data_IF_864395792430
#
_entry.id   IF_864395792430
#
_cell.length_a   1.000
_cell.length_b   1.000
_cell.length_c   1.000
_cell.angle_alpha   90.00
_cell.angle_beta   90.00
_cell.angle_gamma   90.00
#
_symmetry.space_group_name_H-M   'P 1'
#
loop_
_entity.id
_entity.type
_entity.pdbx_description
1 polymer ?
#
# COMPACT_ATOMS: atom_id res chain seq x y z
N UNK A 1 -2.80 6.58 -3.97
CA UNK A 1 -3.20 5.31 -4.42
C UNK A 1 -1.72 4.75 -4.13
N UNK A 2 -1.82 3.17 -4.05
CA UNK A 2 -0.74 2.06 -4.30
C UNK A 2 -1.01 1.21 -4.83
N UNK A 3 0.22 0.41 -5.35
CA UNK A 3 0.64 -0.69 -6.43
C UNK A 3 1.14 -1.78 -5.55
N UNK A 4 0.34 -2.73 -5.74
CA UNK A 4 0.98 -4.04 -5.59
C UNK A 4 1.60 -5.58 -5.80
N UNK A 5 1.91 -6.49 -6.37
CA UNK A 5 1.97 -8.04 -6.92
C UNK A 5 1.67 -8.39 -5.91
N UNK A 6 2.09 -8.08 -4.48
CA UNK A 6 1.51 -9.27 -3.86
C UNK A 6 0.29 -8.74 -2.64
N UNK A 7 -0.90 -9.16 -3.38
CA UNK A 7 -2.36 -8.54 -2.51
C UNK A 7 -2.16 -9.13 -0.44
N UNK A 8 -1.89 -10.43 -0.86
CA UNK A 8 -1.65 -11.06 0.64
C UNK A 8 -1.24 -10.28 1.33
N UNK A 9 -0.18 -9.13 1.04
CA UNK A 9 0.41 -8.33 1.97
C UNK A 9 0.04 -7.07 2.77
N UNK A 10 -1.00 -6.59 2.32
CA UNK A 10 -1.92 -5.96 2.29
C UNK A 10 -2.49 -5.76 3.82
N UNK A 11 -3.17 -6.77 3.86
CA UNK A 11 -3.50 -7.05 5.47
C UNK A 11 -2.28 -6.91 6.77
N UNK A 12 -1.02 -6.85 6.28
CA UNK A 12 -0.11 -6.23 6.92
C UNK A 12 0.50 -5.15 6.81
N UNK A 13 -0.36 -4.57 5.99
CA UNK A 13 0.12 -2.59 5.55
C UNK A 13 0.50 -2.42 7.17
N UNK A 14 1.16 -1.30 7.51
CA UNK A 14 1.90 -0.77 8.16
C UNK A 14 2.02 0.78 8.14
N UNK A 15 2.44 1.34 6.94
CA UNK A 15 2.62 3.00 6.46
C UNK A 15 2.80 2.48 5.11
N UNK A 16 2.81 3.70 4.80
CA UNK A 16 3.08 4.09 2.84
C UNK A 16 4.06 5.05 2.98
N UNK A 17 5.17 4.55 1.74
CA UNK A 17 6.39 4.79 1.75
C UNK A 17 6.25 5.92 0.74
N UNK A 18 7.07 7.33 0.49
CA UNK A 18 6.89 7.80 -0.61
C UNK A 18 8.58 9.07 -0.39
N UNK A 19 9.00 8.86 -1.88
CA UNK A 19 9.94 9.84 -1.77
C UNK A 19 9.99 10.86 -1.66
N UNK A 20 10.65 11.90 -0.44
CA UNK A 20 10.20 12.99 -0.23
C UNK A 20 10.83 13.87 -1.35
N UNK A 21 11.24 13.77 -2.13
CA UNK A 21 11.95 14.63 -2.96
C UNK A 21 11.07 14.70 -4.46
N UNK A 22 10.65 13.53 -5.09
CA UNK A 22 9.56 13.98 -5.74
C UNK A 22 8.57 14.48 -6.11
N UNK A 23 7.79 14.88 -6.78
CA UNK A 23 6.32 15.43 -6.91
C UNK A 23 5.50 14.68 -6.77
N UNK A 24 4.05 14.76 -6.13
CA UNK A 24 2.80 14.02 -6.04
C UNK A 24 1.54 14.75 -6.97
N UNK A 25 1.17 14.44 -7.11
CA UNK A 25 -0.47 14.66 -8.09
C UNK A 25 -1.55 14.74 -7.14
N UNK A 26 -2.43 15.71 -6.58
CA UNK A 26 -3.69 15.34 -6.02
C UNK A 26 -4.37 14.62 -7.25
N UNK A 27 -5.18 14.16 -7.63
CA UNK A 27 -5.62 13.50 -9.31
C UNK A 27 -7.35 13.43 -9.16
N UNK A 28 -8.04 13.98 -9.81
CA UNK A 28 -9.33 13.29 -10.02
C UNK A 28 -8.96 12.35 -11.21
N UNK A 29 -9.44 11.19 -11.28
CA UNK A 29 -9.78 10.20 -12.35
C UNK A 29 -11.04 9.54 -11.83
N UNK A 30 -11.55 9.56 -13.12
CA UNK A 30 -13.43 9.00 -13.20
C UNK A 30 -14.07 9.40 -11.94
N UNK A 31 -13.80 10.73 -11.56
CA UNK A 31 -14.71 11.11 -10.65
C UNK A 31 -14.27 10.81 -9.10
N UNK A 32 -12.93 9.88 -9.00
CA UNK A 32 -12.51 9.46 -7.54
C UNK A 32 -11.05 10.42 -7.43
N UNK A 33 -11.05 10.75 -6.45
CA UNK A 33 -9.81 11.91 -6.15
C UNK A 33 -9.12 10.81 -5.21
N UNK A 34 -7.22 11.06 -6.24
CA UNK A 34 -6.09 10.20 -5.17
C UNK A 34 -5.18 10.94 -5.02
N UNK A 35 -4.43 10.46 -4.75
CA UNK A 35 -2.61 10.99 -4.34
C UNK A 35 -1.85 9.67 -5.60
N UNK A 36 -0.38 10.26 -6.43
CA UNK A 36 0.38 9.41 -6.97
C UNK A 36 1.52 10.33 -7.24
N UNK A 37 2.58 9.54 -7.59
CA UNK A 37 3.29 10.49 -7.79
C UNK A 37 3.54 11.26 -9.69
N UNK A 38 3.63 12.46 -9.43
CA UNK A 38 3.32 13.26 -10.94
C UNK A 38 3.71 13.02 -12.25
N UNK A 39 4.81 12.29 -11.94
CA UNK A 39 5.67 11.79 -13.67
C UNK A 39 4.59 10.52 -13.76
N UNK A 40 3.98 9.80 -12.92
CA UNK A 40 3.20 8.26 -12.90
C UNK A 40 1.87 8.34 -13.54
N UNK A 41 1.46 9.92 -13.52
CA UNK A 41 -0.48 9.96 -13.92
C UNK A 41 -0.32 9.86 -15.13
N UNK A 42 -0.23 9.90 -15.95
CA UNK A 42 -0.59 9.45 -17.47
C UNK A 42 -0.17 7.75 -17.69
N UNK A 43 0.85 7.21 -16.98
CA UNK A 43 1.38 5.91 -17.15
C UNK A 43 0.09 4.68 -16.52
N UNK A 44 0.27 5.56 -14.99
CA UNK A 44 -0.82 4.62 -14.25
C UNK A 44 -2.82 4.89 -14.70
N UNK A 45 -3.27 6.07 -15.36
CA UNK A 45 -4.28 6.24 -15.75
C UNK A 45 -4.65 5.86 -17.03
N UNK A 46 -3.87 5.23 -17.84
CA UNK A 46 -3.66 4.96 -19.40
C UNK A 46 -4.24 3.42 -19.29
N UNK A 47 -3.10 2.75 -18.24
CA UNK A 47 -3.00 1.80 -18.12
C UNK A 47 -4.36 0.87 -17.88
N UNK A 48 -5.11 2.11 -16.59
CA UNK A 48 -6.95 1.51 -15.95
C UNK A 48 -7.39 2.04 -16.87
N UNK A 49 -7.22 2.34 -18.39
CA UNK A 49 -7.89 3.05 -19.33
C UNK A 49 -8.94 3.65 -18.87
N UNK A 50 -8.51 4.59 -18.09
CA UNK A 50 -8.85 6.06 -17.64
C UNK A 50 -10.14 6.81 -18.62
N UNK A 51 -10.87 7.41 -18.44
CA UNK A 51 -11.44 8.48 -19.24
C UNK A 51 -11.22 9.85 -19.10
N UNK A 52 -11.08 10.15 -17.94
CA UNK A 52 -11.07 11.62 -17.34
C UNK A 52 -10.25 11.92 -16.37
N UNK A 53 -9.30 11.99 -16.70
CA UNK A 53 -8.01 12.67 -15.36
C UNK A 53 -7.93 14.31 -15.65
N UNK A 54 -8.10 14.80 -14.29
CA UNK A 54 -7.60 16.20 -13.96
C UNK A 54 -6.67 16.15 -12.80
N UNK A 55 -5.37 16.89 -12.89
CA UNK A 55 -4.94 17.68 -11.66
C UNK A 55 -5.11 18.21 -10.57
N UNK A 56 -5.62 18.17 -10.03
CA UNK A 56 -6.49 19.22 -8.75
C UNK A 56 -5.23 20.19 -8.09
N UNK A 57 -4.11 19.65 -8.26
CA UNK A 57 -3.05 20.41 -6.92
C UNK A 57 -1.46 19.42 -7.38
N UNK A 58 -0.20 19.56 -7.04
CA UNK A 58 0.80 19.20 -6.72
C UNK A 58 1.91 19.83 -5.49
N UNK A 59 2.27 18.58 -5.00
CA UNK A 59 3.20 19.23 -3.89
C UNK A 59 4.24 17.79 -3.86
N UNK A 60 5.43 18.62 -2.91
CA UNK A 60 6.75 17.12 -2.97
C UNK A 60 6.41 15.82 -1.87
N UNK A 61 6.84 14.95 -2.25
CA UNK A 61 6.72 13.65 -1.01
C UNK A 61 6.83 14.30 0.34
N UNK A 62 7.85 15.15 0.38
CA UNK A 62 8.27 15.33 2.21
C UNK A 62 6.95 16.22 2.76
N UNK A 63 5.98 16.84 2.13
CA UNK A 63 4.56 17.52 2.41
C UNK A 63 3.48 16.48 2.75
N UNK A 64 3.78 15.49 2.04
CA UNK A 64 2.84 14.08 2.14
C UNK A 64 3.50 13.54 3.71
N UNK A 65 5.00 13.57 3.88
CA UNK A 65 4.96 12.64 5.69
C UNK A 65 4.32 13.01 6.71
N UNK A 66 3.89 12.62 7.43
CA UNK A 66 3.20 12.27 8.52
C UNK A 66 1.74 12.64 8.47
N UNK A 67 0.93 12.68 7.12
CA UNK A 67 -0.33 12.21 6.77
C UNK A 67 -0.83 10.69 7.10
N UNK A 68 -2.11 10.84 7.86
CA UNK A 68 -2.60 10.30 8.22
C UNK A 68 -3.65 9.54 7.46
N UNK A 69 -3.63 8.04 6.93
CA UNK A 69 -4.76 7.26 6.05
C UNK A 69 -5.11 6.62 7.23
N UNK A 70 -6.60 5.77 6.44
CA UNK A 70 -7.16 4.44 7.16
C UNK A 70 -7.26 3.26 6.30
N UNK A 71 -7.05 2.21 6.81
CA UNK A 71 -7.03 0.87 5.93
C UNK A 71 -7.64 0.66 5.54
N UNK A 72 -8.05 -0.05 4.11
CA UNK A 72 -9.36 -0.33 3.28
C UNK A 72 -9.97 -1.75 3.69
N UNK A 73 -9.00 -2.62 4.80
CA UNK A 73 -8.90 -4.29 4.95
C UNK A 73 -9.51 -4.37 6.16
N UNK A 74 -9.05 -3.21 7.42
CA UNK A 74 -9.51 -4.04 8.55
C UNK A 74 -9.71 -2.36 9.63
N UNK A 75 -10.25 -2.11 10.59
CA UNK A 75 -10.59 -0.64 11.09
C UNK A 75 -9.51 -1.03 12.42
N UNK A 76 -8.82 -1.76 12.81
CA UNK A 76 -8.01 -2.23 14.42
C UNK A 76 -6.85 -2.43 13.57
N UNK A 77 -6.35 -1.43 14.73
CA UNK A 77 -4.76 -1.40 14.32
C UNK A 77 -3.57 -2.45 14.68
N UNK A 78 -2.72 -3.02 13.81
CA UNK A 78 -1.92 -4.83 13.83
C UNK A 78 -1.70 -4.29 14.90
N UNK A 79 -1.80 -5.34 15.90
CA UNK A 79 -0.86 -5.39 16.92
C UNK A 79 0.94 -5.81 17.01
N UNK A 80 1.42 -5.00 17.34
CA UNK A 80 2.72 -5.00 17.55
C UNK A 80 3.22 -5.14 18.87
N UNK A 81 5.01 -4.65 18.78
CA UNK A 81 5.65 -4.35 19.81
C UNK A 81 6.12 -3.11 19.95
N UNK A 82 5.59 -2.07 19.62
CA UNK A 82 6.10 -0.89 19.39
C UNK A 82 4.83 0.14 19.47
N UNK A 83 4.71 1.43 20.09
CA UNK A 83 3.69 2.28 19.73
C UNK A 83 2.49 2.45 18.24
N UNK A 84 1.02 2.08 18.79
CA UNK A 84 0.84 2.30 17.11
C UNK A 84 0.15 3.79 16.49
N UNK A 85 1.03 4.67 17.25
CA UNK A 85 0.80 6.07 17.04
C UNK A 85 1.53 6.50 15.52
N UNK A 86 2.19 5.85 14.72
CA UNK A 86 2.98 6.04 13.69
C UNK A 86 1.92 4.78 12.99
N UNK A 87 1.27 3.75 12.94
CA UNK A 87 0.64 3.00 12.19
C UNK A 87 -0.35 3.72 11.53
N UNK A 88 -0.30 3.55 10.08
CA UNK A 88 -0.84 4.15 8.91
C UNK A 88 -0.57 5.74 8.82
N UNK A 89 0.45 5.70 8.17
CA UNK A 89 1.02 7.17 8.29
C UNK A 89 1.88 7.17 7.01
N UNK A 90 1.38 8.57 6.55
CA UNK A 90 2.31 8.15 5.03
C UNK A 90 4.33 8.27 5.92
N UNK A 91 5.19 7.52 4.93
CA UNK A 91 6.90 7.62 6.05
C UNK A 91 7.45 8.19 4.64
N UNK A 92 8.85 8.48 4.75
CA UNK A 92 9.99 8.82 4.06
C UNK A 92 10.74 7.62 3.28
N UNK A 93 10.98 7.39 2.36
CA UNK A 93 11.76 6.15 1.71
C UNK A 93 12.67 6.65 0.54
N UNK A 94 14.06 6.28 0.75
CA UNK A 94 14.76 6.36 -0.47
C UNK A 94 14.52 5.82 -1.83
N UNK A 95 14.16 4.13 -1.25
CA UNK A 95 13.87 3.01 -2.32
C UNK A 95 12.71 3.30 -3.53
N UNK A 96 11.86 4.51 -2.83
CA UNK A 96 10.63 4.67 -3.86
C UNK A 96 11.34 4.86 -5.14
N UNK A 97 10.68 4.62 -6.21
CA UNK A 97 11.20 4.95 -7.73
C UNK A 97 10.14 5.45 -8.43
N UNK A 98 10.45 5.97 -9.22
CA UNK A 98 9.82 6.35 -10.72
C UNK A 98 9.35 5.55 -11.68
N UNK A 99 9.95 4.43 -11.90
CA UNK A 99 9.94 3.34 -12.87
C UNK A 99 8.39 2.09 -13.25
N UNK A 100 8.12 2.21 -12.03
CA UNK A 100 6.53 1.52 -11.88
C UNK A 100 5.55 1.53 -11.06
N UNK A 101 4.75 1.09 -10.84
CA UNK A 101 3.62 1.27 -9.59
C UNK A 101 3.60 2.47 -9.93
N UNK A 102 2.99 3.59 -8.89
CA UNK A 102 2.20 4.88 -8.56
C UNK A 102 3.42 5.80 -7.47
N UNK A 103 4.42 5.32 -7.15
CA UNK A 103 5.55 6.51 -6.54
C UNK A 103 4.76 6.43 -4.72
N UNK A 104 3.73 5.66 -4.75
CA UNK A 104 3.50 5.04 -3.16
C UNK A 104 3.52 3.69 -2.83
N UNK A 105 4.66 3.55 -2.33
CA UNK A 105 4.81 2.42 -1.49
C UNK A 105 4.05 1.68 -0.32
N UNK A 106 3.46 0.34 -0.45
CA UNK A 106 3.00 0.21 0.76
C UNK A 106 3.82 -1.07 1.51
N UNK A 107 3.56 -0.80 2.76
CA UNK A 107 5.34 -1.00 4.05
C UNK A 107 4.80 -2.07 4.58
N UNK A 108 4.85 -3.38 4.29
CA UNK A 108 4.56 -4.44 5.47
C UNK A 108 5.90 -4.65 6.34
N UNK A 109 6.19 -4.14 7.74
CA UNK A 109 7.10 -4.73 8.21
C UNK A 109 7.84 -5.96 8.47
N UNK A 110 7.21 -6.89 8.47
CA UNK A 110 7.06 -8.24 8.48
C UNK A 110 7.57 -8.86 7.13
N UNK A 111 7.80 -8.18 5.92
CA UNK A 111 7.53 -8.84 4.79
C UNK A 111 8.31 -8.44 3.76
N UNK A 112 9.41 -7.46 4.18
CA UNK A 112 10.38 -7.21 3.47
C UNK A 112 11.28 -6.46 3.65
N UNK A 113 12.69 -6.34 3.31
CA UNK A 113 13.58 -5.93 3.73
C UNK A 113 14.20 -4.60 3.94
N UNK A 114 13.59 -4.01 2.88
CA UNK A 114 13.17 -2.54 2.96
C UNK A 114 11.87 -1.71 3.73
N UNK A 115 10.52 -2.77 3.80
CA UNK A 115 9.92 -2.24 4.80
C UNK A 115 10.25 -2.57 6.50
N UNK A 116 11.20 -3.32 6.78
CA UNK A 116 11.77 -3.93 7.91
C UNK A 116 12.69 -2.33 8.20
N UNK A 117 13.35 -2.00 6.94
CA UNK A 117 14.80 -0.98 7.64
C UNK A 117 13.40 0.66 8.01
N UNK A 118 12.18 0.51 6.77
CA UNK A 118 11.79 1.81 7.38
C UNK A 118 11.27 1.92 8.64
N UNK A 119 10.38 0.32 9.02
CA UNK A 119 9.66 0.65 10.12
C UNK A 119 10.83 0.69 11.37
N UNK A 120 11.98 0.25 11.05
CA UNK A 120 13.12 0.39 12.40
C UNK A 120 13.34 2.02 12.42
N UNK A 121 13.91 2.55 11.31
CA UNK A 121 13.68 4.03 11.41
C UNK A 121 13.13 4.96 11.59
N UNK A 122 11.63 4.87 11.44
CA UNK A 122 10.33 5.13 12.02
C UNK A 122 9.77 4.98 13.39
N UNK A 123 10.43 4.12 14.21
CA UNK A 123 9.85 3.44 15.36
C UNK A 123 8.43 2.47 14.95
N UNK A 124 8.24 2.17 13.74
CA UNK A 124 7.27 1.06 13.82
C UNK A 124 6.95 -0.12 13.79
N UNK A 125 6.57 -0.27 14.94
CA UNK A 125 6.41 -2.16 15.07
C UNK A 125 6.15 -3.11 13.64
N UNK A 126 7.10 -4.30 14.33
CA UNK A 126 7.07 -5.10 12.97
C UNK A 126 5.91 -5.79 13.32
N UNK A 127 4.82 -6.55 12.06
CA UNK A 127 3.87 -7.51 12.16
C UNK A 127 4.14 -8.17 10.84
N UNK A 128 4.18 -9.54 11.50
CA UNK A 128 3.80 -10.81 10.57
C UNK A 128 3.41 -11.62 11.09
N UNK A 129 2.03 -11.06 10.45
CA UNK A 129 0.44 -12.55 10.87
C UNK A 129 0.89 -13.78 9.91
N UNK A 130 1.71 -14.09 9.53
CA UNK A 130 2.06 -15.21 8.57
C UNK A 130 2.60 -16.03 9.20
N UNK A 131 2.23 -17.40 9.51
CA UNK A 131 2.66 -18.64 10.47
C UNK A 131 4.11 -19.59 8.95
N UNK A 132 4.75 -20.03 9.90
CA UNK A 132 5.72 -20.91 8.96
C UNK A 132 4.82 -22.07 8.34
N UNK A 133 3.79 -22.02 7.67
CA UNK A 133 3.47 -23.15 7.11
C UNK A 133 2.32 -21.99 6.18
N UNK A 134 2.59 -20.45 5.86
CA UNK A 134 1.95 -20.26 5.32
C UNK A 134 0.60 -19.83 5.35
N UNK A 135 0.46 -20.26 6.29
CA UNK A 135 -1.62 -19.23 6.90
C UNK A 135 -1.35 -18.10 7.74
N UNK A 136 -2.67 -17.61 7.75
CA UNK A 136 -2.34 -16.33 8.95
C UNK A 136 -2.72 -16.64 10.16
N UNK A 137 -2.54 -15.55 10.85
CA UNK A 137 -2.65 -16.15 12.84
C UNK A 137 -3.99 -15.48 13.07
N UNK A 138 -4.11 -15.50 14.40
CA UNK A 138 -5.35 -14.25 14.71
C UNK A 138 -5.53 -13.16 14.91
N UNK A 139 -4.51 -12.49 14.69
CA UNK A 139 -4.19 -10.90 14.55
C UNK A 139 -4.75 -10.34 13.32
N UNK A 140 -4.82 -10.90 12.37
CA UNK A 140 -5.72 -10.41 11.05
C UNK A 140 -7.62 -10.80 11.27
N UNK A 141 -7.72 -9.53 10.32
CA UNK A 141 -9.53 -9.82 10.02
C UNK A 141 -10.05 -11.23 10.35
N UNK A 142 -10.83 -11.53 10.62
CA UNK A 142 -11.58 -12.99 11.09
C UNK A 142 -11.83 -13.63 9.86
N UNK A 143 -11.96 -12.96 8.34
CA UNK A 143 -11.94 -13.44 7.24
C UNK A 143 -11.13 -13.79 6.47
N UNK A 144 -9.68 -13.62 7.30
CA UNK A 144 -8.07 -14.08 6.83
C UNK A 144 -8.00 -15.60 7.98
N UNK A 145 -8.06 -15.20 8.97
CA UNK A 145 -7.56 -16.42 10.00
C UNK A 145 -7.71 -18.15 9.55
N UNK A 146 -6.37 -18.80 9.36
CA UNK A 146 -6.35 -19.78 9.19
C UNK A 146 -5.86 -20.09 7.49
N UNK A 147 -6.62 -18.79 6.26
CA UNK A 147 -6.40 -18.73 5.04
C UNK A 147 -4.81 -18.80 5.10
N UNK A 148 -4.45 -19.79 3.17
CA UNK A 148 -3.13 -19.77 2.95
C UNK A 148 -2.66 -18.43 2.59
N UNK A 149 -1.86 -17.74 2.19
CA UNK A 149 -1.28 -16.53 1.34
C UNK A 149 -1.76 -16.33 -0.10
N UNK A 150 -1.47 -17.36 -0.57
CA UNK A 150 -1.76 -17.65 -1.83
C UNK A 150 -3.52 -17.62 -2.46
N UNK A 151 -3.89 -18.58 -1.48
CA UNK A 151 -5.90 -18.30 -1.30
C UNK A 151 -6.36 -16.62 -1.59
N UNK A 152 -5.58 -15.98 -0.28
CA UNK A 152 -5.79 -14.72 0.28
C UNK A 152 -5.66 -13.62 -0.95
N UNK A 153 -4.72 -14.23 -1.87
CA UNK A 153 -4.50 -12.71 -3.07
C UNK A 153 -5.98 -12.63 -3.72
N UNK A 154 -7.34 -13.82 -4.01
CA UNK A 154 -8.32 -13.31 -4.75
C UNK A 154 -9.57 -12.40 -3.67
N UNK A 155 -9.52 -12.98 -2.37
CA UNK A 155 -10.32 -12.51 -1.58
C UNK A 155 -9.62 -10.93 -1.14
N UNK A 156 -8.45 -10.73 -0.54
CA UNK A 156 -7.94 -9.49 -0.57
C UNK A 156 -8.28 -8.19 -1.80
N UNK A 157 -8.32 -8.81 -2.75
CA UNK A 157 -8.69 -7.95 -4.07
C UNK A 157 -10.24 -7.57 -4.27
N UNK A 158 -10.94 -9.01 -4.07
CA UNK A 158 -12.39 -8.85 -3.73
C UNK A 158 -12.84 -7.91 -2.85
N UNK A 159 -12.26 -7.55 -1.92
CA UNK A 159 -12.57 -6.87 -0.73
C UNK A 159 -12.69 -5.39 -1.13
N UNK A 160 -11.03 -5.28 -1.48
CA UNK A 160 -10.67 -3.76 -2.05
C UNK A 160 -12.06 -3.40 -2.70
N UNK A 161 -12.44 -3.91 -4.07
CA UNK A 161 -13.38 -3.90 -5.28
C UNK A 161 -14.53 -3.85 -4.30
N UNK A 162 -15.58 -4.16 -3.54
CA UNK A 162 -16.15 -4.60 -2.56
C UNK A 162 -16.26 -3.28 -2.09
N UNK A 163 -15.39 -2.47 -1.52
CA UNK A 163 -15.57 -1.52 -1.21
C UNK A 163 -15.24 0.10 -1.56
N UNK A 164 -14.43 -0.41 -2.67
CA UNK A 164 -14.80 0.58 -3.52
C UNK A 164 -13.00 1.02 -3.53
N UNK A 165 -12.13 0.68 -3.02
CA UNK A 165 -10.47 0.81 -3.08
C UNK A 165 -9.76 0.13 -3.67
N UNK A 166 -10.08 -0.50 -4.70
CA UNK A 166 -9.80 -1.25 -5.76
C UNK A 166 -9.54 -0.44 -7.56
N UNK A 167 -8.82 0.52 -7.19
CA UNK A 167 -9.06 1.02 -8.87
C UNK A 167 -8.65 0.20 -10.13
N UNK A 168 -7.78 -0.05 -9.77
CA UNK A 168 -7.61 -1.35 -11.15
C UNK A 168 -6.60 -2.69 -11.17
N UNK A 169 -7.17 -3.85 -11.52
CA UNK A 169 -6.43 -5.46 -11.38
C UNK A 169 -6.40 -5.51 -12.93
N UNK A 170 -4.67 -6.32 -12.75
CA UNK A 170 -4.38 -7.24 -13.79
C UNK A 170 -3.47 -8.05 -13.32
N UNK A 171 -3.39 -9.62 -14.35
CA UNK A 171 -2.65 -9.97 -13.77
C UNK A 171 -0.92 -9.73 -14.55
N UNK A 172 -0.22 -10.14 -13.88
CA UNK A 172 1.23 -9.44 -14.04
C UNK A 172 1.88 -10.89 -13.80
N UNK A 173 2.74 -11.09 -15.07
CA UNK A 173 3.83 -12.46 -15.34
C UNK A 173 5.02 -11.58 -14.91
N UNK A 174 5.52 -11.90 -13.58
CA UNK A 174 7.67 -11.76 -13.81
C UNK A 174 7.95 -13.09 -12.76
N UNK A 175 9.35 -13.00 -12.90
CA UNK A 175 9.53 -13.95 -12.01
C UNK A 175 9.65 -13.80 -10.69
N UNK A 176 8.88 -14.95 -10.07
CA UNK A 176 9.03 -14.45 -7.89
C UNK A 176 10.15 -15.68 -7.55
N UNK A 177 10.77 -15.17 -6.62
CA UNK A 177 12.23 -16.25 -6.42
C UNK A 177 11.13 -17.00 -5.47
#
# INVERSE_FOLDING_TARGET
>A
MIWTTTPWTLPANMAVAVNEKYEYALVRVDGNVTVLASGLVEQVTKQAGSESVEVLATTTGGKLVGVRYKSPLREDVPATDQSPDKVWTVVQADYVTLEDGTGLVHTATGHGADDYQTGLREGIGVYCPVRGDGTYDETVPEWLRGMHVFKANALVADRLAESGHLFHSNKFMHSYP
#
